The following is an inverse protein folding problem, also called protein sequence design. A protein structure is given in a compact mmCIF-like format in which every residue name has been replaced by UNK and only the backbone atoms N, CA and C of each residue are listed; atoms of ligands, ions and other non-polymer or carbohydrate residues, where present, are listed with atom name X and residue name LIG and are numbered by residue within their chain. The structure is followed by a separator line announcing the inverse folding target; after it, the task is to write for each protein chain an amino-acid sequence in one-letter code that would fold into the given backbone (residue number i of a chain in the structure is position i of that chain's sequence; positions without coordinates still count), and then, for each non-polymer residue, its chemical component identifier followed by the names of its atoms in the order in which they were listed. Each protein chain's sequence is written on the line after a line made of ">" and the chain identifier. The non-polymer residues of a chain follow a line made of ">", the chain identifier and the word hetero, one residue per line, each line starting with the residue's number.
data_IF_984624878123
#
_entry.id   IF_984624878123
#
_cell.length_a   1.000
_cell.length_b   1.000
_cell.length_c   1.000
_cell.angle_alpha   90.00
_cell.angle_beta   90.00
_cell.angle_gamma   90.00
#
_symmetry.space_group_name_H-M   'P 1'
#
loop_
_entity.id
_entity.type
_entity.pdbx_description
1 polymer ?
#
# COMPACT_ATOMS: atom_id res chain seq x y z
N UNK A 1 -2.73 7.36 43.67
CA UNK A 1 -1.79 7.40 43.51
C UNK A 1 -1.60 6.14 42.60
N UNK A 2 -2.43 4.90 43.11
CA UNK A 2 -2.33 3.76 41.94
C UNK A 2 -3.03 4.47 40.33
N UNK A 3 -3.57 5.00 40.31
CA UNK A 3 -4.39 5.81 39.05
C UNK A 3 -2.92 6.21 38.11
N UNK A 4 -1.76 6.67 38.59
CA UNK A 4 -1.37 7.43 38.00
C UNK A 4 -0.17 6.84 37.74
N UNK A 5 0.22 5.22 38.51
CA UNK A 5 1.04 3.84 37.73
C UNK A 5 0.54 3.20 37.49
N UNK A 6 -0.87 2.84 37.18
CA UNK A 6 -1.57 2.01 36.35
C UNK A 6 -1.54 2.91 34.81
N UNK A 7 -1.86 4.46 34.79
CA UNK A 7 -1.31 5.28 33.41
C UNK A 7 0.13 5.23 33.01
N UNK A 8 0.69 5.30 34.16
CA UNK A 8 2.28 4.61 33.63
C UNK A 8 2.60 3.53 32.83
N UNK A 9 2.22 2.62 33.40
CA UNK A 9 2.42 0.97 33.36
C UNK A 9 2.36 1.23 31.79
N UNK A 10 0.75 1.39 31.44
CA UNK A 10 -0.26 1.61 30.43
C UNK A 10 0.55 2.05 29.07
N UNK A 11 1.11 2.79 29.26
CA UNK A 11 2.10 3.88 28.53
C UNK A 11 3.64 3.22 28.49
N UNK A 12 3.92 2.61 29.36
CA UNK A 12 5.67 1.97 29.04
C UNK A 12 4.66 0.54 28.34
N UNK A 13 3.95 -0.03 29.01
CA UNK A 13 3.28 -1.14 27.80
C UNK A 13 3.06 -1.31 26.17
N UNK A 14 2.32 0.27 26.75
CA UNK A 14 2.21 0.51 25.06
C UNK A 14 3.47 0.98 24.08
N UNK A 15 4.75 1.25 24.85
CA UNK A 15 5.69 1.66 24.09
C UNK A 15 6.26 0.48 23.47
N UNK A 16 6.13 -0.22 24.38
CA UNK A 16 7.35 -2.10 24.25
C UNK A 16 6.19 -2.77 23.27
N UNK A 17 5.09 -2.59 23.04
CA UNK A 17 3.82 -3.46 22.24
C UNK A 17 3.98 -2.35 21.06
N UNK A 18 4.27 -1.22 20.79
CA UNK A 18 4.63 -0.91 19.47
C UNK A 18 5.83 -0.40 18.82
N UNK A 19 6.81 -0.78 20.08
CA UNK A 19 8.24 -1.34 19.24
C UNK A 19 8.31 -2.74 19.04
N UNK A 20 7.74 -3.67 19.92
CA UNK A 20 7.69 -5.46 18.87
C UNK A 20 6.75 -5.00 18.23
N UNK A 21 5.48 -4.29 17.54
CA UNK A 21 5.28 -4.01 16.06
C UNK A 21 5.63 -3.78 15.38
N UNK A 22 6.49 -3.04 15.77
CA UNK A 22 7.37 -2.32 14.91
C UNK A 22 8.73 -3.00 14.71
N UNK A 23 9.34 -3.71 15.14
CA UNK A 23 10.23 -5.10 15.17
C UNK A 23 9.76 -5.74 14.38
N UNK A 24 8.70 -6.78 14.79
CA UNK A 24 8.19 -7.44 13.59
C UNK A 24 7.55 -7.03 12.37
N UNK A 25 6.96 -5.64 12.18
CA UNK A 25 6.71 -5.16 11.21
C UNK A 25 8.18 -4.97 10.47
N UNK A 26 9.16 -4.48 11.27
CA UNK A 26 10.93 -4.41 10.61
C UNK A 26 11.39 -5.84 9.42
N UNK A 27 11.07 -6.58 10.57
CA UNK A 27 11.44 -8.46 9.73
C UNK A 27 10.31 -8.88 8.77
N UNK A 28 8.53 -8.38 8.79
CA UNK A 28 8.25 -8.80 7.34
C UNK A 28 8.05 -7.96 6.66
N UNK A 29 8.39 -7.10 5.67
CA UNK A 29 8.19 -6.74 4.85
C UNK A 29 9.07 -7.22 3.89
N UNK A 30 9.44 -8.89 3.82
CA UNK A 30 10.22 -9.56 3.10
C UNK A 30 9.16 -9.87 1.67
N UNK A 31 8.65 -9.56 0.97
CA UNK A 31 7.48 -9.42 -0.18
C UNK A 31 7.96 -11.16 -0.34
N UNK A 32 7.00 -11.65 0.03
CA UNK A 32 7.11 -13.51 -0.61
C UNK A 32 7.61 -13.55 -2.11
N UNK A 33 8.91 -13.79 -2.35
CA UNK A 33 9.48 -13.79 -3.40
C UNK A 33 8.90 -14.27 -4.63
N UNK A 34 8.21 -15.36 -4.57
CA UNK A 34 7.73 -16.18 -5.78
C UNK A 34 6.94 -15.45 -6.74
N UNK A 35 5.98 -14.76 -5.93
CA UNK A 35 4.35 -14.17 -6.72
C UNK A 35 4.72 -12.74 -7.51
N UNK A 36 4.60 -13.59 -9.27
CA UNK A 36 4.98 -12.73 -9.69
C UNK A 36 3.36 -11.82 -10.67
N UNK A 37 2.68 -11.04 -10.19
CA UNK A 37 1.87 -10.39 -10.97
C UNK A 37 1.77 -10.33 -12.47
N UNK A 38 0.56 -10.25 -13.06
CA UNK A 38 0.72 -10.24 -14.52
C UNK A 38 0.38 -8.81 -14.51
N UNK A 39 1.27 -8.48 -15.82
CA UNK A 39 0.85 -7.08 -16.31
C UNK A 39 -0.18 -6.52 -16.75
N UNK A 40 -0.74 -5.50 -16.97
CA UNK A 40 -2.06 -4.56 -17.11
C UNK A 40 -1.79 -5.11 -18.82
N UNK A 41 -2.98 -5.24 -19.27
CA UNK A 41 -2.97 -5.58 -20.75
C UNK A 41 -3.37 -3.85 -21.59
N UNK A 42 -2.80 -3.19 -21.56
CA UNK A 42 -3.22 -1.49 -21.82
C UNK A 42 -3.68 -2.01 -23.05
N UNK A 43 -5.17 -1.05 -23.19
CA UNK A 43 -5.59 -0.83 -24.51
C UNK A 43 -4.83 0.23 -25.38
N UNK A 44 -4.53 1.52 -24.87
CA UNK A 44 -3.27 2.71 -25.10
C UNK A 44 -2.11 1.83 -24.71
N UNK A 45 -1.18 2.08 -26.09
CA UNK A 45 0.17 1.87 -25.49
C UNK A 45 0.96 2.92 -24.99
N UNK A 46 0.33 4.36 -25.47
CA UNK A 46 0.98 5.57 -25.10
C UNK A 46 0.88 5.55 -23.64
N UNK A 47 -0.11 5.15 -22.62
CA UNK A 47 -0.37 4.90 -21.67
C UNK A 47 1.15 3.73 -20.73
N UNK A 48 1.20 2.76 -21.25
CA UNK A 48 1.95 1.89 -20.92
C UNK A 48 3.88 2.53 -21.09
N UNK A 49 3.75 3.30 -22.37
CA UNK A 49 5.30 3.50 -22.35
C UNK A 49 5.37 4.98 -21.64
N UNK A 50 4.34 5.90 -21.47
CA UNK A 50 4.71 6.61 -20.73
C UNK A 50 5.05 6.63 -19.06
N UNK A 51 4.73 5.93 -18.95
CA UNK A 51 4.21 4.98 -17.11
C UNK A 51 5.82 4.80 -16.91
N UNK A 52 6.51 4.10 -18.05
CA UNK A 52 7.97 3.61 -18.04
C UNK A 52 8.87 4.31 -18.41
N UNK A 53 8.25 5.63 -18.47
CA UNK A 53 9.54 7.00 -18.84
C UNK A 53 9.84 7.91 -17.87
N UNK A 54 11.09 7.76 -17.12
CA UNK A 54 11.47 8.71 -16.57
C UNK A 54 12.67 9.38 -16.60
N UNK A 55 12.20 10.39 -17.41
CA UNK A 55 13.36 11.66 -18.10
C UNK A 55 12.87 12.59 -17.15
N UNK A 56 14.28 13.10 -16.63
CA UNK A 56 14.24 14.07 -15.80
C UNK A 56 14.02 15.64 -16.11
N UNK A 57 14.56 15.85 -17.68
CA UNK A 57 14.69 16.45 -18.96
C UNK A 57 13.52 16.97 -19.95
N UNK A 58 12.15 16.03 -19.68
CA UNK A 58 11.30 16.32 -20.72
C UNK A 58 10.20 16.51 -20.45
N UNK A 59 9.18 17.19 -20.73
CA UNK A 59 8.09 17.23 -20.54
C UNK A 59 7.23 16.15 -20.54
N UNK A 60 7.57 14.97 -20.81
CA UNK A 60 7.00 13.91 -21.60
C UNK A 60 7.31 12.70 -20.37
N UNK A 61 7.93 13.01 -19.27
CA UNK A 61 7.92 12.05 -18.34
C UNK A 61 6.67 11.09 -17.53
N UNK A 62 6.95 10.49 -16.58
CA UNK A 62 5.85 10.20 -16.18
C UNK A 62 5.65 10.69 -14.54
N UNK A 63 6.19 11.67 -14.19
CA UNK A 63 5.45 12.50 -13.08
C UNK A 63 4.43 12.86 -12.59
N UNK A 64 3.78 13.55 -13.62
CA UNK A 64 2.21 13.47 -13.51
C UNK A 64 1.16 12.79 -13.82
N UNK A 65 1.91 11.30 -14.08
CA UNK A 65 1.13 9.80 -13.80
C UNK A 65 1.31 9.19 -12.51
N UNK A 66 2.41 9.61 -11.95
CA UNK A 66 2.68 9.36 -10.52
C UNK A 66 2.28 10.09 -9.31
N UNK A 67 2.25 11.51 -9.85
CA UNK A 67 1.11 12.06 -8.62
C UNK A 67 -0.50 11.82 -8.97
N UNK A 68 -1.15 11.38 -9.90
CA UNK A 68 -2.50 10.74 -9.95
C UNK A 68 -2.01 9.40 -9.49
N UNK A 69 -1.33 8.38 -10.05
CA UNK A 69 -1.48 7.33 -9.20
C UNK A 69 -1.48 7.46 -7.72
N UNK A 70 -0.57 8.36 -7.55
CA UNK A 70 0.15 8.43 -6.34
C UNK A 70 -1.54 8.32 -5.16
N UNK A 71 -2.28 9.23 -5.57
CA UNK A 71 -3.78 9.59 -4.91
C UNK A 71 -4.41 7.97 -5.25
N UNK A 72 -4.70 7.50 -6.24
CA UNK A 72 -5.29 6.07 -6.32
C UNK A 72 -4.79 5.12 -5.62
N UNK A 73 -3.44 5.07 -5.58
CA UNK A 73 -2.90 4.02 -4.56
C UNK A 73 -3.18 4.52 -3.07
N UNK A 74 -3.20 5.73 -2.79
CA UNK A 74 -3.48 5.97 -1.32
C UNK A 74 -5.06 5.89 -1.20
N UNK A 75 -6.10 5.91 -2.04
CA UNK A 75 -7.13 5.41 -1.79
C UNK A 75 -7.71 4.06 -1.61
N UNK A 76 -6.98 3.27 -2.43
CA UNK A 76 -7.62 1.86 -2.64
C UNK A 76 -6.42 1.15 -1.24
N UNK A 77 -5.65 1.39 -0.51
CA UNK A 77 -5.11 0.93 0.19
C UNK A 77 -5.29 1.45 1.76
N UNK A 78 -6.58 2.58 1.62
CA UNK A 78 -7.23 3.23 2.94
C UNK A 78 -8.39 2.32 2.39
N UNK A 79 -8.98 2.30 1.46
CA UNK A 79 -10.39 1.16 1.38
C UNK A 79 -9.76 -0.02 1.98
N UNK A 80 -9.04 -1.03 1.35
CA UNK A 80 -8.55 -1.89 2.35
C UNK A 80 -8.69 -2.26 3.62
N UNK A 81 -7.32 -1.34 4.05
CA UNK A 81 -7.41 -1.42 5.14
C UNK A 81 -8.26 -1.28 6.51
N UNK A 82 -9.48 -0.05 5.75
CA UNK A 82 -10.63 -0.36 6.21
C UNK A 82 -11.77 -1.31 6.39
N UNK A 83 -11.63 -1.77 5.41
CA UNK A 83 -12.68 -3.17 4.86
C UNK A 83 -12.39 -4.36 5.74
N UNK A 84 -11.07 -4.13 6.40
CA UNK A 84 -9.97 -5.91 6.05
C UNK A 84 -10.02 -5.87 7.48
N UNK A 85 -9.57 -4.68 8.47
CA UNK A 85 -9.14 -4.44 9.38
C UNK A 85 -10.13 -3.61 10.36
N UNK A 86 -11.52 -3.82 10.73
CA UNK A 86 -12.48 -2.65 10.79
C UNK A 86 -12.31 -2.76 12.50
N UNK A 87 -11.92 -3.17 13.13
CA UNK A 87 -11.93 -3.35 14.47
C UNK A 87 -10.49 -2.36 15.30
N UNK A 88 -9.37 -2.22 14.41
CA UNK A 88 -8.33 -1.44 15.11
C UNK A 88 -8.55 -0.05 14.93
N UNK A 89 -7.47 0.78 15.61
CA UNK A 89 -7.64 1.86 16.12
C UNK A 89 -6.89 2.95 14.97
N UNK A 90 -7.96 4.17 14.69
CA UNK A 90 -6.84 4.51 13.88
C UNK A 90 -6.19 5.03 13.39
N UNK A 91 -4.67 4.89 14.60
CA UNK A 91 -3.30 4.90 14.88
C UNK A 91 -3.10 4.34 13.89
N UNK A 92 -3.22 2.94 13.95
CA UNK A 92 -2.66 1.90 13.42
C UNK A 92 -2.75 1.55 11.98
N UNK A 93 -3.90 2.26 11.82
CA UNK A 93 -4.65 1.84 10.16
C UNK A 93 -3.77 3.07 9.70
N UNK A 94 -3.22 4.29 10.17
CA UNK A 94 -2.35 5.25 9.27
C UNK A 94 -1.06 4.46 9.31
N UNK A 95 -0.53 4.23 10.57
CA UNK A 95 0.84 3.28 10.82
C UNK A 95 1.13 2.40 9.46
N UNK A 96 -0.22 1.74 9.17
CA UNK A 96 0.13 0.17 7.96
C UNK A 96 -0.28 0.86 6.44
N UNK A 97 -1.24 2.01 6.66
CA UNK A 97 -1.16 2.81 5.13
C UNK A 97 0.47 3.14 4.76
N UNK A 98 1.19 3.94 5.90
CA UNK A 98 2.73 4.60 6.05
C UNK A 98 3.38 3.35 4.99
N UNK A 99 3.26 2.09 5.93
CA UNK A 99 4.50 1.30 5.71
C UNK A 99 4.20 0.45 4.06
N UNK A 100 2.71 0.41 4.02
CA UNK A 100 2.46 0.03 2.40
C UNK A 100 2.65 1.03 1.25
N UNK A 101 2.41 2.16 1.83
CA UNK A 101 3.01 3.62 0.26
C UNK A 101 4.38 3.71 0.97
N UNK A 102 4.98 3.36 1.23
CA UNK A 102 6.77 3.45 1.48
C UNK A 102 7.56 3.19 0.08
N UNK A 103 8.06 3.67 -0.23
CA UNK A 103 9.07 3.95 -1.58
C UNK A 103 9.76 2.58 -1.72
N UNK A 104 10.02 1.56 -0.69
CA UNK A 104 11.14 0.08 -0.79
C UNK A 104 9.26 -0.97 -0.91
N UNK A 105 8.28 -0.72 -0.28
CA UNK A 105 7.14 -1.34 -0.78
C UNK A 105 7.03 -0.93 -2.18
N UNK A 106 6.36 -0.64 -2.46
CA UNK A 106 5.84 0.00 -4.01
C UNK A 106 7.22 -0.49 -4.99
N UNK A 107 8.63 0.11 -4.52
CA UNK A 107 9.39 -0.61 -5.39
C UNK A 107 9.42 -1.90 -5.60
N UNK A 108 9.15 -2.47 -4.66
CA UNK A 108 9.10 -4.06 -4.73
C UNK A 108 7.58 -4.29 -5.21
N UNK A 109 6.49 -3.80 -5.31
CA UNK A 109 5.27 -4.10 -6.51
C UNK A 109 5.97 -3.81 -7.65
N UNK A 110 6.80 -2.71 -8.36
CA UNK A 110 6.64 -2.82 -9.92
C UNK A 110 7.85 -3.91 -9.65
N UNK A 111 8.81 -4.34 -9.01
CA UNK A 111 9.76 -5.71 -9.34
C UNK A 111 8.91 -7.01 -9.58
N UNK A 112 7.44 -6.94 -9.10
CA UNK A 112 6.51 -8.02 -9.04
C UNK A 112 6.25 -8.21 -10.55
N UNK A 113 6.34 -6.95 -11.39
CA UNK A 113 5.74 -6.84 -12.56
C UNK A 113 7.12 -7.35 -13.61
N UNK A 114 8.05 -7.44 -13.26
CA UNK A 114 9.24 -8.22 -14.16
C UNK A 114 9.59 -7.05 -15.71
N UNK A 115 9.20 -5.20 -14.74
CA UNK A 115 9.33 -4.41 -15.98
C UNK A 115 10.40 -3.73 -15.85
N UNK A 116 11.39 -3.95 -15.02
CA UNK A 116 12.83 -3.26 -14.99
C UNK A 116 13.32 -2.65 -15.94
N UNK A 117 13.44 -4.10 -17.17
CA UNK A 117 13.84 -3.64 -18.33
C UNK A 117 13.96 -3.00 -19.24
N UNK A 118 12.13 -2.66 -19.34
CA UNK A 118 11.58 -1.63 -20.01
C UNK A 118 11.53 -0.53 -19.50
N UNK A 119 11.92 -0.06 -18.13
CA UNK A 119 12.29 1.43 -17.56
C UNK A 119 13.24 2.12 -18.75
N UNK A 120 12.43 3.50 -19.41
CA UNK A 120 13.54 4.09 -20.24
C UNK A 120 13.86 5.46 -19.16
N UNK A 121 15.42 5.73 -18.80
CA UNK A 121 15.63 6.05 -17.90
C UNK A 121 16.78 7.47 -19.00
N UNK A 122 16.92 8.05 -18.23
CA UNK A 122 17.67 9.01 -18.60
C UNK A 122 19.69 8.30 -19.05
N UNK A 123 20.33 9.25 -19.80
CA UNK A 123 21.60 8.72 -20.07
C UNK A 123 22.58 8.44 -18.81
N UNK A 124 22.39 9.04 -17.53
CA UNK A 124 23.38 9.03 -16.54
C UNK A 124 22.29 8.15 -15.57
N UNK A 125 21.50 7.75 -15.44
CA UNK A 125 21.30 6.61 -15.10
C UNK A 125 20.69 5.28 -15.55
N UNK A 126 21.13 5.16 -16.67
CA UNK A 126 21.39 3.58 -17.42
C UNK A 126 22.30 2.85 -16.61
N UNK A 127 23.44 3.07 -16.27
CA UNK A 127 24.77 2.62 -15.75
C UNK A 127 24.03 1.56 -14.82
N UNK A 128 23.04 1.79 -13.92
CA UNK A 128 23.27 1.28 -12.87
C UNK A 128 21.74 0.37 -12.49
N UNK A 129 22.50 -1.29 -13.20
CA UNK A 129 21.41 -1.94 -13.97
C UNK A 129 20.84 -3.24 -13.02
N UNK A 130 20.31 -2.07 -12.33
CA UNK A 130 19.52 -2.27 -10.66
C UNK A 130 18.82 -1.63 -10.20
N UNK A 131 18.80 -0.39 -10.73
CA UNK A 131 17.82 0.68 -10.39
C UNK A 131 17.25 1.17 -9.20
N UNK A 132 17.60 2.36 -8.69
CA UNK A 132 16.77 2.96 -7.18
C UNK A 132 15.68 2.44 -7.02
N UNK A 133 15.34 2.16 -5.43
CA UNK A 133 13.70 1.90 -5.44
C UNK A 133 12.69 3.02 -5.34
N UNK A 134 13.41 4.76 -5.26
CA UNK A 134 12.80 5.15 -5.79
C UNK A 134 11.78 5.66 -6.96
N UNK A 135 13.56 5.50 -8.34
CA UNK A 135 12.73 4.87 -9.60
C UNK A 135 11.09 4.20 -9.17
N UNK A 136 11.85 3.23 -8.85
CA UNK A 136 11.00 1.66 -9.12
C UNK A 136 9.47 1.91 -8.27
N UNK A 137 9.58 2.81 -7.08
CA UNK A 137 8.30 3.22 -6.39
C UNK A 137 7.50 4.22 -7.00
N UNK A 138 7.99 5.36 -7.71
CA UNK A 138 7.51 6.52 -8.11
C UNK A 138 6.87 5.91 -9.66
N UNK A 139 8.32 4.90 -10.49
CA UNK A 139 7.22 4.61 -11.79
C UNK A 139 6.27 3.31 -11.40
N UNK A 140 5.75 2.67 -10.11
CA UNK A 140 4.79 2.38 -9.95
C UNK A 140 3.50 2.93 -9.84
N UNK A 141 4.07 4.23 -9.16
CA UNK A 141 2.78 5.03 -9.12
C UNK A 141 2.57 5.50 -10.32
N UNK A 142 3.02 5.80 -10.94
CA UNK A 142 3.08 6.10 -12.68
C UNK A 142 2.26 4.99 -13.46
N UNK A 143 2.84 3.96 -13.44
CA UNK A 143 2.02 2.66 -13.92
C UNK A 143 0.78 2.62 -13.18
N UNK A 144 0.08 2.70 -12.04
CA UNK A 144 -1.19 2.74 -11.64
C UNK A 144 -2.04 3.85 -12.06
N UNK A 145 -1.58 5.03 -12.02
CA UNK A 145 -1.98 6.08 -12.74
C UNK A 145 -2.58 6.04 -14.35
N UNK A 146 -1.58 5.15 -14.91
CA UNK A 146 -1.67 5.26 -16.07
C UNK A 146 -2.74 3.61 -16.56
N UNK A 147 -2.63 2.89 -15.82
CA UNK A 147 -3.71 1.86 -15.48
C UNK A 147 -5.78 2.58 -15.29
N UNK A 148 -5.41 3.41 -14.45
CA UNK A 148 -6.71 4.44 -14.62
C UNK A 148 -6.96 5.23 -14.89
N UNK A 149 -6.21 5.52 -16.05
CA UNK A 149 -6.91 6.22 -17.23
C UNK A 149 -6.65 5.52 -18.78
N UNK A 150 -6.27 4.12 -18.58
CA UNK A 150 -6.13 3.63 -19.52
C UNK A 150 -7.88 2.90 -19.38
N UNK A 151 -8.26 2.49 -18.25
CA UNK A 151 -10.04 1.83 -17.81
C UNK A 151 -10.66 2.74 -17.70
N UNK A 152 -10.67 4.12 -18.16
CA UNK A 152 -11.45 5.11 -18.20
C UNK A 152 -11.52 5.67 -16.88
N UNK A 153 -10.86 5.67 -15.80
CA UNK A 153 -11.03 6.33 -14.49
C UNK A 153 -12.16 4.98 -13.66
N UNK A 154 -11.94 4.23 -14.04
CA UNK A 154 -13.17 2.81 -13.27
C UNK A 154 -11.77 2.96 -12.20
N UNK A 155 -11.95 3.11 -10.80
CA UNK A 155 -11.81 3.07 -9.83
C UNK A 155 -11.56 1.43 -9.41
N UNK A 156 -12.92 0.80 -9.78
CA UNK A 156 -13.29 -0.77 -8.99
C UNK A 156 -12.26 -1.45 -9.90
N UNK A 157 -11.70 -1.44 -11.51
CA UNK A 157 -10.62 -1.99 -12.34
C UNK A 157 -9.37 -1.92 -11.46
N UNK A 158 -9.15 -0.34 -11.17
CA UNK A 158 -7.87 -0.51 -10.49
C UNK A 158 -7.38 -1.38 -9.04
N UNK A 159 -8.74 -1.05 -8.21
CA UNK A 159 -8.99 -2.01 -7.07
C UNK A 159 -9.18 -3.32 -7.28
N UNK A 160 -9.36 -3.93 -7.91
CA UNK A 160 -9.00 -5.27 -8.54
C UNK A 160 -8.05 -5.58 -9.29
N UNK A 161 -6.93 -5.42 -9.69
CA UNK A 161 -5.77 -5.05 -10.06
C UNK A 161 -5.23 -5.27 -9.05
N UNK A 162 -4.97 -4.07 -8.34
CA UNK A 162 -3.92 -3.89 -7.29
C UNK A 162 -4.15 -4.88 -5.94
N UNK A 163 -5.14 -5.75 -6.01
CA UNK A 163 -5.55 -6.60 -5.25
C UNK A 163 -4.20 -7.65 -4.21
N UNK A 164 -4.06 -8.30 -5.60
CA UNK A 164 -2.95 -9.51 -5.68
C UNK A 164 -1.71 -9.05 -4.66
N UNK A 165 -0.98 -7.20 -5.30
CA UNK A 165 -0.04 -6.84 -4.50
C UNK A 165 -0.34 -6.77 -2.75
N UNK A 166 -1.73 -6.17 -2.51
CA UNK A 166 -2.40 -6.07 -0.99
C UNK A 166 -2.32 -6.85 -0.31
N UNK A 167 -3.05 -8.31 -0.81
CA UNK A 167 -3.32 -9.18 -0.44
C UNK A 167 -2.27 -10.30 0.61
N UNK A 168 -1.25 -10.37 0.81
CA UNK A 168 0.37 -10.68 1.29
C UNK A 168 0.57 -9.60 2.81
N UNK A 169 0.26 -8.39 2.67
CA UNK A 169 0.26 -7.61 3.66
C UNK A 169 -1.28 -7.66 4.57
N UNK A 170 -2.51 -7.60 4.06
CA UNK A 170 -3.77 -7.40 4.82
C UNK A 170 -4.16 -9.02 5.39
N UNK A 171 -3.33 -10.02 4.74
CA UNK A 171 -3.43 -11.27 5.56
C UNK A 171 -2.19 -11.52 6.77
N UNK A 172 -1.13 -11.15 6.65
CA UNK A 172 -0.23 -11.20 7.79
C UNK A 172 -0.54 -10.51 8.77
N UNK A 173 -1.15 -8.97 8.32
CA UNK A 173 -1.98 -8.18 9.63
C UNK A 173 -2.77 -9.03 10.16
N UNK A 174 -3.78 -9.01 9.32
CA UNK A 174 -5.17 -9.95 10.25
C UNK A 174 -4.93 -10.89 10.72
N UNK A 175 -3.85 -11.43 10.63
CA UNK A 175 -3.04 -12.69 11.38
C UNK A 175 -2.40 -12.10 12.89
N UNK A 176 -1.60 -11.05 12.78
CA UNK A 176 -1.10 -10.56 13.68
C UNK A 176 -1.90 -10.02 14.56
N UNK A 177 -2.71 -8.87 14.30
CA UNK A 177 -3.50 -7.84 15.17
C UNK A 177 -4.96 -9.48 15.50
N UNK A 178 -5.11 -10.35 15.29
CA UNK A 178 -6.13 -11.29 15.70
C UNK A 178 -5.52 -11.76 17.31
N UNK A 179 -4.80 -11.50 18.09
CA UNK A 179 -4.60 -11.46 19.36
C UNK A 179 -3.91 -10.48 19.91
N UNK A 180 -3.87 -8.92 19.33
CA UNK A 180 -3.37 -8.12 19.83
C UNK A 180 -4.94 -7.47 20.84
N UNK A 181 -4.17 -6.35 22.11
CA UNK A 181 -5.02 -5.89 22.35
C UNK A 181 -5.58 -4.51 21.87
N UNK A 182 -5.47 -4.14 20.75
CA UNK A 182 -6.07 -3.62 19.71
C UNK A 182 -7.16 -3.56 18.71
N UNK A 183 -7.08 -5.26 19.17
CA UNK A 183 -8.35 -5.92 18.29
C UNK A 183 -10.02 -6.09 19.41
N UNK A 184 -9.45 -6.33 20.84
CA UNK A 184 -10.50 -6.30 21.81
C UNK A 184 -11.21 -5.13 22.32
N UNK A 185 -10.55 -4.10 22.21
CA UNK A 185 -11.22 -2.87 22.56
C UNK A 185 -11.64 -1.80 21.57
N UNK A 186 -12.59 -2.51 20.63
CA UNK A 186 -13.88 -1.58 20.65
C UNK A 186 -14.70 -1.13 21.31
N UNK A 187 -14.63 0.12 21.26
CA UNK A 187 -15.85 1.06 22.75
C UNK A 187 -16.87 0.29 21.81
N UNK A 188 -18.12 -0.64 23.22
CA UNK A 188 -18.55 -0.97 22.89
C UNK A 188 -19.93 -0.47 22.11
N UNK A 189 -20.08 1.29 22.59
CA UNK A 189 -20.44 2.37 21.38
C UNK A 189 -20.33 2.08 20.32
N UNK A 190 -19.11 2.07 19.86
CA UNK A 190 -18.67 1.94 18.28
C UNK A 190 -18.72 0.46 17.77
N UNK A 191 -19.45 -0.42 18.03
CA UNK A 191 -19.62 -1.88 17.52
C UNK A 191 -20.64 -2.10 16.43
N UNK A 192 -21.75 -1.22 16.64
CA UNK A 192 -23.04 -1.21 16.27
C UNK A 192 -22.59 -0.54 14.54
N UNK A 193 -21.45 0.53 14.41
CA UNK A 193 -21.24 1.79 13.90
C UNK A 193 -20.52 0.39 12.84
N UNK A 194 -19.36 -0.47 13.50
CA UNK A 194 -18.51 -1.29 12.55
C UNK A 194 -19.33 -2.33 11.73
N UNK A 195 -20.55 -2.49 12.67
CA UNK A 195 -21.58 -3.72 12.23
C UNK A 195 -22.44 -3.14 10.90
N UNK A 196 -22.19 -2.06 10.86
CA UNK A 196 -23.16 -1.42 10.02
C UNK A 196 -22.07 -0.81 8.98
N UNK A 197 -20.97 -0.46 9.00
CA UNK A 197 -20.12 -0.48 7.97
C UNK A 197 -19.83 -1.53 7.16
N UNK A 198 -19.24 -2.71 7.67
CA UNK A 198 -19.65 -4.18 7.02
C UNK A 198 -20.62 -4.31 6.61
N UNK A 199 -21.74 -4.18 6.73
CA UNK A 199 -23.21 -4.77 6.29
C UNK A 199 -23.29 -3.91 4.47
N UNK A 200 -23.05 -2.28 4.98
CA UNK A 200 -22.90 -1.69 3.65
C UNK A 200 -21.74 -1.86 2.73
N UNK A 201 -20.35 -2.50 3.11
CA UNK A 201 -19.42 -3.05 2.36
C UNK A 201 -20.02 -4.04 1.15
N UNK A 202 -20.70 -4.96 2.33
CA UNK A 202 -20.87 -6.19 1.63
C UNK A 202 -22.30 -6.58 0.81
N UNK A 203 -22.89 -4.91 0.67
CA UNK A 203 -24.09 -5.07 -0.15
C UNK A 203 -23.56 -4.63 -1.54
N UNK A 204 -22.38 -3.91 -1.28
CA UNK A 204 -21.93 -2.97 -2.85
C UNK A 204 -20.70 -3.83 -3.51
N UNK A 205 -20.49 -4.92 -3.38
CA UNK A 205 -19.88 -6.27 -3.67
C UNK A 205 -20.82 -7.60 -4.41
#
# INVERSE_FOLDING_TARGET
>A
MIRKIADHIEGEVNKLLWAFVKYEATKTILLPKNNTVKEWKFKNKHFRMKSLTNHSNNENNNERLAFLGGSIIDNIVSYYLFCCIPRCKIYTLVYLKQKILDKITLAGFFKKLKLEKHLILDKGNEMDRHINDNIHGETFKAYIGAIYLDCNCDFDKVRDYMKPFLTPFLDKWAEILKDTEDNNEIPSELEHIVKLDLQILKKGT
#
